data_IF_758118031628
#
_entry.id   IF_758118031628
#
_cell.length_a   1.000
_cell.length_b   1.000
_cell.length_c   1.000
_cell.angle_alpha   90.00
_cell.angle_beta   90.00
_cell.angle_gamma   90.00
#
_symmetry.space_group_name_H-M   'P 1'
#
loop_
_entity.id
_entity.type
_entity.pdbx_description
1 polymer ?
#
# COMPACT_ATOMS: atom_id res chain seq x y z
N UNK A 1 -14.50 -2.42 -19.37
CA UNK A 1 -14.73 -1.25 -20.48
C UNK A 1 -15.55 0.07 -19.95
N UNK A 2 -16.85 -0.34 -19.22
CA UNK A 2 -16.96 0.83 -18.89
C UNK A 2 -16.76 2.10 -17.49
N UNK A 3 -15.92 1.04 -16.43
CA UNK A 3 -15.24 2.05 -15.45
C UNK A 3 -14.15 2.79 -16.08
N UNK A 4 -12.87 1.79 -17.60
CA UNK A 4 -11.72 2.59 -17.76
C UNK A 4 -12.73 3.89 -18.46
N UNK A 5 -14.00 3.56 -19.03
CA UNK A 5 -14.33 4.70 -20.41
C UNK A 5 -14.94 6.00 -19.61
N UNK A 6 -15.45 5.80 -18.40
CA UNK A 6 -15.86 6.58 -17.25
C UNK A 6 -14.27 7.86 -17.18
N UNK A 7 -13.40 6.61 -17.13
CA UNK A 7 -12.27 7.53 -16.31
C UNK A 7 -11.18 7.90 -17.07
N UNK A 8 -11.83 7.64 -18.47
CA UNK A 8 -10.37 8.56 -19.73
C UNK A 8 -11.26 8.59 -20.60
N UNK A 9 -12.26 9.02 -21.35
CA UNK A 9 -13.38 9.53 -21.79
C UNK A 9 -13.81 10.97 -21.69
N UNK A 10 -14.30 11.04 -20.53
CA UNK A 10 -15.18 12.25 -20.21
C UNK A 10 -14.32 13.19 -19.27
N UNK A 11 -14.52 14.59 -18.95
CA UNK A 11 -14.13 15.43 -18.45
C UNK A 11 -14.42 15.35 -16.84
N UNK A 12 -13.16 15.54 -16.39
CA UNK A 12 -13.32 15.37 -15.07
C UNK A 12 -13.63 16.37 -13.85
N UNK A 13 -15.03 16.44 -13.29
CA UNK A 13 -15.67 17.75 -13.00
C UNK A 13 -14.97 17.90 -11.39
N UNK A 14 -15.98 19.04 -10.89
CA UNK A 14 -15.45 19.04 -9.57
C UNK A 14 -16.48 18.12 -8.06
N UNK A 15 -17.36 17.87 -9.08
CA UNK A 15 -18.21 16.56 -8.12
C UNK A 15 -18.06 15.92 -8.84
N UNK A 16 -17.32 14.54 -7.60
CA UNK A 16 -16.94 13.18 -7.70
C UNK A 16 -17.61 12.16 -7.15
N UNK A 17 -18.18 11.07 -7.92
CA UNK A 17 -18.71 9.79 -7.19
C UNK A 17 -17.84 8.71 -7.71
N UNK A 18 -16.79 7.47 -6.98
CA UNK A 18 -16.46 6.14 -7.39
C UNK A 18 -17.28 5.12 -6.51
N UNK A 19 -17.90 4.49 -7.82
CA UNK A 19 -18.19 3.27 -7.05
C UNK A 19 -17.25 1.99 -7.40
N UNK A 20 -16.81 1.01 -6.22
CA UNK A 20 -15.65 -0.06 -6.04
C UNK A 20 -16.75 -1.22 -6.34
N UNK A 21 -16.47 -1.85 -7.12
CA UNK A 21 -17.73 -3.09 -7.52
C UNK A 21 -17.07 -4.06 -7.83
N UNK A 22 -16.89 -5.20 -7.67
CA UNK A 22 -16.32 -6.94 -7.93
C UNK A 22 -17.35 -7.29 -9.05
N UNK A 23 -18.48 -6.68 -8.85
CA UNK A 23 -19.48 -7.61 -10.10
C UNK A 23 -20.59 -6.30 -10.57
N UNK A 24 -21.07 -7.15 -11.12
CA UNK A 24 -22.40 -5.96 -11.99
C UNK A 24 -23.52 -5.46 -11.19
N UNK A 25 -23.89 -6.60 -10.00
CA UNK A 25 -25.24 -6.19 -8.83
C UNK A 25 -24.50 -5.28 -8.02
N UNK A 26 -23.33 -5.37 -7.47
CA UNK A 26 -22.49 -4.52 -6.47
C UNK A 26 -22.39 -3.03 -7.76
N UNK A 27 -22.09 -3.12 -8.92
CA UNK A 27 -22.11 -2.05 -9.70
C UNK A 27 -23.45 -1.32 -9.62
N UNK A 28 -24.63 -2.00 -9.96
CA UNK A 28 -25.53 -1.00 -9.85
C UNK A 28 -26.64 -0.75 -8.63
N UNK A 29 -26.40 -1.81 -7.37
CA UNK A 29 -26.54 -1.44 -6.32
C UNK A 29 -25.65 0.08 -6.04
N UNK A 30 -24.38 0.23 -6.18
CA UNK A 30 -23.76 1.44 -5.88
C UNK A 30 -24.08 2.34 -6.55
N UNK A 31 -24.21 2.38 -8.11
CA UNK A 31 -24.86 3.41 -8.66
C UNK A 31 -25.99 4.04 -8.73
N UNK A 32 -26.82 2.94 -7.50
CA UNK A 32 -28.25 3.53 -7.59
C UNK A 32 -28.54 4.33 -6.03
N UNK A 33 -27.58 4.11 -5.09
CA UNK A 33 -27.32 4.71 -3.71
C UNK A 33 -26.09 6.42 -3.94
N UNK A 34 -25.64 6.21 -5.17
CA UNK A 34 -24.85 7.34 -5.55
C UNK A 34 -25.68 8.46 -5.90
N UNK A 35 -26.91 8.00 -6.44
CA UNK A 35 -27.76 8.54 -7.53
C UNK A 35 -29.03 9.52 -6.62
N UNK A 36 -29.07 8.36 -5.42
CA UNK A 36 -29.87 8.92 -4.46
C UNK A 36 -29.20 9.58 -3.15
N UNK A 37 -27.69 10.14 -3.32
CA UNK A 37 -27.00 10.16 -2.16
C UNK A 37 -27.10 9.37 -0.81
N UNK A 38 -27.33 8.42 -0.79
CA UNK A 38 -27.27 7.34 0.09
C UNK A 38 -25.74 6.66 0.39
N UNK A 39 -25.74 6.44 1.99
CA UNK A 39 -24.41 5.99 2.41
C UNK A 39 -24.60 4.64 2.26
N UNK A 40 -23.29 4.22 1.18
CA UNK A 40 -23.04 2.63 0.92
C UNK A 40 -21.56 2.49 1.40
N UNK A 41 -21.30 1.48 1.68
CA UNK A 41 -19.68 1.23 1.22
C UNK A 41 -18.96 1.05 0.05
N UNK A 42 -19.60 0.92 -0.72
CA UNK A 42 -19.38 0.74 -2.77
C UNK A 42 -19.23 2.02 -2.82
N UNK A 43 -19.45 3.32 -2.29
CA UNK A 43 -19.20 4.54 -2.95
C UNK A 43 -18.31 5.16 -2.05
N UNK A 44 -17.87 6.25 -2.90
CA UNK A 44 -16.71 7.26 -2.49
C UNK A 44 -17.56 8.73 -3.25
N UNK A 45 -17.89 9.82 -1.90
CA UNK A 45 -18.32 10.92 -2.85
C UNK A 45 -17.08 12.18 -2.39
N UNK A 46 -17.04 13.04 -3.49
CA UNK A 46 -15.78 14.10 -2.59
C UNK A 46 -16.42 15.11 -4.21
N UNK A 47 -15.87 16.54 -3.50
CA UNK A 47 -15.37 17.63 -4.58
C UNK A 47 -14.19 18.22 -4.50
N UNK A 48 -13.82 17.95 -5.65
CA UNK A 48 -12.05 18.39 -5.72
C UNK A 48 -11.96 20.41 -5.49
N UNK A 49 -11.00 20.53 -4.22
CA UNK A 49 -11.10 22.19 -4.64
C UNK A 49 -10.59 22.39 -5.73
N UNK A 50 -10.02 22.01 -6.46
CA UNK A 50 -9.45 22.23 -7.96
C UNK A 50 -7.64 22.39 -7.52
N UNK A 51 -6.81 22.98 -8.13
CA UNK A 51 -5.31 23.13 -8.02
C UNK A 51 -4.38 21.81 -8.11
N UNK A 52 -3.30 21.84 -8.34
CA UNK A 52 -2.28 20.53 -7.82
C UNK A 52 -1.88 20.28 -6.49
N UNK A 53 -2.51 18.81 -6.58
CA UNK A 53 -2.32 18.14 -5.45
C UNK A 53 -1.18 17.56 -5.26
N UNK A 54 -0.51 17.70 -4.13
CA UNK A 54 0.61 17.88 -3.62
C UNK A 54 0.73 16.63 -2.33
N UNK A 55 0.44 15.11 -3.06
CA UNK A 55 0.04 14.25 -2.23
C UNK A 55 1.34 13.92 -1.14
N UNK A 56 1.20 13.60 0.50
CA UNK A 56 2.06 13.58 1.53
C UNK A 56 2.17 12.00 1.81
N UNK A 57 2.87 11.37 1.73
CA UNK A 57 3.19 9.65 2.04
C UNK A 57 3.57 9.46 3.66
N UNK A 58 2.87 8.90 4.37
CA UNK A 58 2.85 8.72 5.83
C UNK A 58 3.40 7.40 6.00
N UNK A 59 4.17 6.99 6.60
CA UNK A 59 5.05 5.94 7.12
C UNK A 59 4.92 5.42 8.38
N UNK A 60 3.49 4.81 8.75
CA UNK A 60 3.19 4.89 10.55
C UNK A 60 4.97 3.73 10.95
N UNK A 61 4.86 4.21 12.86
CA UNK A 61 5.62 3.47 13.32
C UNK A 61 5.27 1.25 13.72
N UNK A 62 5.63 0.67 14.15
CA UNK A 62 4.61 -0.32 14.80
C UNK A 62 3.26 -0.18 15.44
N UNK A 63 2.45 -1.17 14.60
CA UNK A 63 1.09 -0.96 15.65
C UNK A 63 0.26 -1.44 14.31
N UNK A 64 0.39 -1.31 12.99
CA UNK A 64 -0.41 -1.41 12.12
C UNK A 64 -0.62 -3.05 11.94
N UNK A 65 0.42 -3.81 12.09
CA UNK A 65 0.59 -5.35 11.88
C UNK A 65 -0.93 -6.19 11.90
N UNK A 66 -0.75 -6.87 11.29
CA UNK A 66 -2.18 -8.16 11.63
C UNK A 66 -2.06 -9.47 10.67
N UNK A 67 -2.07 -10.49 11.27
CA UNK A 67 -2.24 -11.67 10.28
C UNK A 67 -2.95 -11.80 8.94
N UNK A 68 -2.14 -11.96 7.93
CA UNK A 68 -2.81 -12.22 6.53
C UNK A 68 -2.44 -10.70 5.92
N UNK A 69 -2.15 -9.47 6.66
CA UNK A 69 -1.35 -8.10 6.28
C UNK A 69 -0.60 -8.55 4.66
N UNK A 70 -1.28 -7.82 3.63
CA UNK A 70 -0.58 -7.99 2.16
C UNK A 70 -0.91 -9.40 1.68
N UNK A 71 -1.39 -10.32 2.00
CA UNK A 71 -1.40 -11.39 0.96
C UNK A 71 -2.73 -11.41 0.06
N UNK A 72 -3.36 -11.27 0.19
CA UNK A 72 -4.13 -10.52 -1.16
C UNK A 72 -3.72 -10.12 -2.22
N UNK A 73 -2.88 -9.05 -1.95
CA UNK A 73 -1.87 -8.39 -2.65
C UNK A 73 -0.85 -8.74 -3.31
N UNK A 74 -0.30 -9.51 -2.37
CA UNK A 74 1.02 -11.00 -3.39
C UNK A 74 0.02 -10.94 -4.47
N UNK A 75 -0.90 -11.98 -4.37
CA UNK A 75 -1.92 -12.69 -5.32
C UNK A 75 -2.33 -11.20 -6.46
N UNK A 76 -2.70 -10.45 -6.47
CA UNK A 76 -3.39 -9.20 -7.13
C UNK A 76 -2.82 -8.52 -7.48
N UNK A 77 -1.79 -7.90 -7.04
CA UNK A 77 -0.71 -6.86 -7.37
C UNK A 77 0.31 -6.96 -7.85
N UNK A 78 0.75 -7.30 -8.96
CA UNK A 78 2.37 -7.75 -9.70
C UNK A 78 3.33 -6.56 -8.78
N UNK A 79 2.79 -5.55 -9.25
CA UNK A 79 3.91 -4.22 -8.54
C UNK A 79 3.95 -4.35 -7.08
N UNK A 80 2.89 -4.68 -6.22
CA UNK A 80 3.48 -5.21 -5.10
C UNK A 80 4.38 -6.28 -4.73
N UNK A 81 3.87 -7.58 -5.28
CA UNK A 81 4.58 -8.53 -5.23
C UNK A 81 6.03 -8.23 -5.59
N UNK A 82 6.16 -7.76 -6.68
CA UNK A 82 7.40 -7.43 -6.94
C UNK A 82 8.33 -6.82 -6.08
N UNK A 83 8.08 -5.50 -5.39
CA UNK A 83 8.68 -4.57 -4.35
C UNK A 83 8.82 -5.58 -3.19
N UNK A 84 7.45 -6.15 -2.92
CA UNK A 84 7.91 -7.78 -1.67
C UNK A 84 9.21 -8.48 -2.03
N UNK A 85 8.79 -9.13 -2.77
CA UNK A 85 10.28 -9.73 -3.69
C UNK A 85 11.83 -9.43 -3.28
N UNK A 86 12.03 -8.01 -4.19
CA UNK A 86 13.05 -7.06 -3.84
C UNK A 86 13.37 -7.02 -2.06
N UNK A 87 12.59 -6.66 -1.37
CA UNK A 87 12.76 -6.22 0.26
C UNK A 87 13.65 -7.45 0.30
N UNK A 88 12.82 -8.88 0.17
CA UNK A 88 13.19 -9.94 0.52
C UNK A 88 14.76 -10.42 0.58
N UNK A 89 15.06 -10.57 -0.87
CA UNK A 89 16.31 -10.24 -1.64
C UNK A 89 16.92 -9.71 -0.46
N UNK A 90 16.66 -8.31 -0.67
CA UNK A 90 17.68 -7.58 0.15
C UNK A 90 17.95 -7.80 1.82
N UNK A 91 16.92 -8.32 2.37
CA UNK A 91 16.80 -8.83 3.77
C UNK A 91 17.59 -10.14 3.77
N UNK A 92 17.53 -10.53 3.23
CA UNK A 92 17.90 -12.69 3.07
C UNK A 92 19.73 -11.93 3.55
N UNK A 93 20.52 -11.05 3.26
CA UNK A 93 21.91 -10.48 4.23
C UNK A 93 21.75 -10.73 5.21
N UNK A 94 20.50 -10.29 6.36
CA UNK A 94 20.61 -9.86 7.55
C UNK A 94 19.75 -10.61 8.49
N UNK A 95 18.60 -11.93 7.62
CA UNK A 95 17.90 -12.43 8.63
C UNK A 95 18.03 -13.48 8.33
N UNK A 96 17.56 -14.68 9.45
CA UNK A 96 17.48 -15.82 8.90
C UNK A 96 16.31 -16.55 8.79
N UNK A 97 15.25 -16.10 8.09
CA UNK A 97 14.12 -16.03 7.58
C UNK A 97 13.68 -15.49 6.10
N UNK A 98 12.18 -16.35 5.79
CA UNK A 98 11.60 -15.85 4.28
C UNK A 98 10.82 -14.43 4.86
N UNK A 99 10.87 -13.37 4.15
CA UNK A 99 9.68 -12.66 4.54
C UNK A 99 8.85 -13.24 3.03
N UNK A 100 8.11 -14.14 2.60
CA UNK A 100 7.07 -14.13 1.86
C UNK A 100 6.27 -14.96 2.92
N UNK A 101 7.12 -16.17 3.27
CA UNK A 101 6.60 -17.01 4.36
C UNK A 101 6.86 -16.90 5.61
N UNK A 102 6.84 -15.43 6.46
CA UNK A 102 6.63 -14.53 7.36
C UNK A 102 4.77 -13.67 6.99
N UNK A 103 4.68 -13.05 5.93
CA UNK A 103 3.86 -12.29 5.38
C UNK A 103 2.15 -13.49 5.39
N UNK A 104 2.40 -14.70 4.59
CA UNK A 104 1.72 -15.83 4.49
C UNK A 104 1.69 -16.79 5.62
N UNK A 105 2.38 -16.52 6.99
CA UNK A 105 2.00 -17.14 8.03
C UNK A 105 2.48 -18.88 7.55
N UNK A 106 3.23 -18.88 6.75
CA UNK A 106 3.49 -20.32 6.65
C UNK A 106 3.97 -21.67 7.79
N UNK A 107 4.05 -22.38 7.91
CA UNK A 107 4.74 -23.49 8.80
C UNK A 107 5.95 -23.32 9.47
N UNK A 108 6.34 -22.94 10.41
CA UNK A 108 8.10 -22.36 10.70
C UNK A 108 8.31 -21.19 10.37
N UNK A 109 7.74 -20.40 9.84
CA UNK A 109 8.01 -18.80 9.91
C UNK A 109 7.76 -18.31 11.02
N UNK A 110 8.63 -17.53 11.55
CA UNK A 110 8.49 -16.90 12.92
C UNK A 110 7.08 -15.80 13.19
N UNK A 111 6.76 -15.53 14.25
CA UNK A 111 5.89 -14.67 14.41
C UNK A 111 5.88 -13.44 14.73
N UNK A 112 5.25 -12.63 14.27
CA UNK A 112 5.05 -11.16 14.37
C UNK A 112 5.01 -10.45 16.27
N UNK A 113 4.82 -11.27 16.60
CA UNK A 113 5.16 -10.92 18.23
C UNK A 113 6.74 -10.85 18.47
N UNK A 114 7.89 -11.32 17.76
CA UNK A 114 9.01 -11.02 17.59
C UNK A 114 8.96 -9.82 16.99
N UNK A 115 9.97 -8.69 17.33
CA UNK A 115 10.10 -7.06 17.24
C UNK A 115 11.00 -7.23 15.94
N UNK A 116 12.09 -8.15 16.01
CA UNK A 116 13.31 -8.44 14.87
C UNK A 116 12.25 -9.01 13.11
N UNK A 117 11.17 -9.22 13.48
CA UNK A 117 10.40 -9.90 11.94
C UNK A 117 9.36 -8.83 11.88
N UNK A 118 8.50 -8.22 13.21
CA UNK A 118 7.85 -7.00 12.39
C UNK A 118 8.04 -5.85 11.62
N UNK A 119 9.01 -5.18 12.32
CA UNK A 119 9.52 -4.32 11.78
C UNK A 119 9.89 -4.08 10.42
N UNK A 120 10.72 -5.37 9.83
CA UNK A 120 11.54 -5.90 8.58
C UNK A 120 10.42 -6.19 8.09
N UNK A 121 8.85 -6.88 8.52
CA UNK A 121 8.81 -7.09 7.43
C UNK A 121 7.07 -5.27 7.38
N UNK A 122 7.49 -4.94 8.38
CA UNK A 122 6.34 -3.99 8.02
C UNK A 122 7.26 -3.08 7.06
N UNK A 123 8.57 -2.45 7.01
CA UNK A 123 9.02 -1.98 6.15
C UNK A 123 8.78 -2.14 4.90
N UNK A 124 8.84 -3.57 4.04
CA UNK A 124 8.92 -4.45 3.35
C UNK A 124 7.12 -4.35 2.91
N UNK A 125 6.08 -4.24 3.40
CA UNK A 125 4.66 -3.85 3.33
C UNK A 125 4.71 -2.62 3.01
N UNK A 126 5.06 -2.05 3.88
CA UNK A 126 4.85 0.32 3.31
C UNK A 126 5.37 0.34 2.34
N UNK A 127 6.59 0.20 1.63
CA UNK A 127 7.66 0.57 0.63
C UNK A 127 6.56 0.07 -0.25
N UNK A 128 6.34 -1.57 -0.24
CA UNK A 128 5.41 -2.36 -1.65
C UNK A 128 4.05 -1.44 -1.71
N UNK A 129 3.26 -0.87 -0.69
CA UNK A 129 2.18 0.08 -1.20
C UNK A 129 2.23 1.27 -1.45
N UNK A 130 3.75 1.91 -0.89
CA UNK A 130 3.98 3.09 -1.79
C UNK A 130 4.58 3.15 -3.16
N UNK A 131 5.34 2.12 -3.70
CA UNK A 131 5.04 1.51 -5.39
C UNK A 131 3.77 1.22 -5.56
N UNK A 132 3.12 0.50 -5.00
CA UNK A 132 1.44 0.76 -5.52
C UNK A 132 0.91 1.73 -5.92
N UNK A 133 0.70 2.63 -4.82
CA UNK A 133 0.62 4.16 -4.96
C UNK A 133 1.12 4.81 -6.24
N UNK A 134 2.40 4.67 -6.25
CA UNK A 134 3.11 5.52 -7.44
C UNK A 134 2.95 4.83 -9.06
N UNK A 135 2.43 3.41 -9.13
CA UNK A 135 1.96 2.83 -10.52
C UNK A 135 0.66 3.17 -11.02
N UNK A 136 -0.09 3.72 -10.37
CA UNK A 136 -1.35 4.63 -10.37
C UNK A 136 -0.91 6.27 -10.25
N UNK A 137 0.30 6.58 -10.93
CA UNK A 137 0.44 8.19 -11.13
C UNK A 137 0.36 8.93 -9.72
N UNK A 138 0.10 8.25 -8.77
CA UNK A 138 0.70 9.14 -7.17
C UNK A 138 1.56 9.09 -6.95
N UNK A 139 2.19 10.05 -7.16
CA UNK A 139 3.70 10.66 -6.76
C UNK A 139 3.82 11.70 -5.28
N UNK A 140 4.50 11.19 -4.49
CA UNK A 140 4.55 11.99 -3.39
C UNK A 140 5.62 13.14 -3.65
N UNK A 141 4.73 14.35 -2.74
CA UNK A 141 5.52 16.02 -2.99
C UNK A 141 6.61 15.32 -1.50
N UNK A 142 6.01 15.17 -0.93
CA UNK A 142 6.98 15.33 0.66
C UNK A 142 6.44 13.28 1.10
N UNK A 143 7.51 13.20 1.93
CA UNK A 143 7.37 11.95 2.56
C UNK A 143 7.10 12.25 4.61
N UNK A 144 6.74 11.64 5.52
CA UNK A 144 7.16 11.52 6.57
C UNK A 144 6.75 10.03 7.31
N UNK A 145 7.63 10.13 8.07
CA UNK A 145 8.07 8.49 8.99
C UNK A 145 7.54 8.62 10.49
N UNK A 146 7.32 8.15 11.18
CA UNK A 146 7.04 8.10 12.36
C UNK A 146 8.09 6.58 13.00
N UNK A 147 8.90 7.09 14.11
CA UNK A 147 9.89 6.34 14.66
C UNK A 147 10.81 4.99 12.91
N UNK A 148 10.15 3.59 13.89
CA UNK A 148 10.82 3.13 12.11
C UNK A 148 10.25 3.52 10.67
N UNK A 149 9.31 4.28 10.68
CA UNK A 149 8.95 4.24 9.42
C UNK A 149 9.33 5.43 8.93
N UNK A 150 10.08 5.82 9.79
CA UNK A 150 11.11 6.98 8.75
C UNK A 150 12.22 6.14 8.08
N UNK A 151 12.87 4.69 7.98
CA UNK A 151 12.93 4.05 7.11
C UNK A 151 12.39 3.86 5.98
N UNK A 152 11.05 3.44 5.89
CA UNK A 152 10.48 3.43 5.10
C UNK A 152 10.42 4.57 3.96
N UNK A 153 10.42 5.76 4.66
CA UNK A 153 10.06 6.87 4.30
C UNK A 153 11.35 7.30 3.65
N UNK A 154 12.57 7.55 4.07
CA UNK A 154 13.94 8.07 3.67
C UNK A 154 14.24 6.94 2.15
N UNK A 155 13.33 5.73 2.14
CA UNK A 155 14.05 4.65 1.26
C UNK A 155 13.06 5.13 0.01
N UNK A 156 11.67 5.62 0.15
CA UNK A 156 10.83 5.62 -1.10
C UNK A 156 10.85 7.40 -1.31
N UNK A 157 11.75 7.94 -0.20
CA UNK A 157 12.46 9.47 -1.13
C UNK A 157 13.83 9.38 -1.95
N UNK A 158 14.23 8.02 -2.08
CA UNK A 158 15.60 7.98 -2.58
C UNK A 158 16.65 8.15 -1.56
N UNK A 159 16.69 8.53 -0.19
CA UNK A 159 17.47 9.17 0.60
C UNK A 159 18.16 7.71 1.23
N UNK A 160 17.99 6.46 1.18
CA UNK A 160 18.51 4.95 1.20
C UNK A 160 18.23 4.31 -0.02
N UNK A 161 19.68 3.42 -0.10
CA UNK A 161 19.27 2.31 -0.72
C UNK A 161 18.41 0.98 -0.69
N UNK A 162 17.79 0.47 -0.98
CA UNK A 162 17.16 -0.90 -0.54
C UNK A 162 17.95 -1.77 0.31
N UNK A 163 18.72 -1.98 -0.46
CA UNK A 163 19.50 -2.70 0.91
C UNK A 163 20.70 -2.44 2.34
N UNK A 164 20.74 -0.59 2.09
CA UNK A 164 21.03 0.18 3.26
C UNK A 164 19.45 0.09 4.00
N UNK A 165 18.48 0.74 3.42
CA UNK A 165 17.09 0.82 4.69
C UNK A 165 16.78 -1.08 4.81
N UNK A 166 17.22 -2.14 3.91
CA UNK A 166 16.99 -2.98 4.62
C UNK A 166 17.85 -4.00 6.09
N UNK A 167 18.83 -3.44 5.95
CA UNK A 167 20.25 -3.61 7.00
C UNK A 167 19.57 -2.66 8.15
N UNK A 168 19.38 -1.29 7.81
CA UNK A 168 18.79 -0.68 9.26
C UNK A 168 17.79 -1.00 9.84
N UNK A 169 16.42 -1.63 9.46
CA UNK A 169 15.37 -2.24 9.88
C UNK A 169 15.64 -3.67 10.39
N UNK A 170 16.27 -4.50 10.18
CA UNK A 170 17.17 -5.51 10.18
C UNK A 170 17.63 -5.84 11.75
N UNK A 171 18.94 -4.55 11.56
CA UNK A 171 19.87 -4.63 12.43
C UNK A 171 19.28 -4.04 13.68
N UNK A 172 18.62 -2.78 13.51
CA UNK A 172 17.97 -1.87 14.75
C UNK A 172 16.87 -2.73 15.84
N UNK A 173 16.08 -3.59 14.91
CA UNK A 173 14.49 -4.42 15.49
C UNK A 173 15.05 -5.09 16.41
#
# INVERSE_FOLDING_TARGET
DVGFSAATTRAQLEHRGVVAAADREQLLAGLAALSLGEPSPLVVEGRSAGGTVKPVFVFPGQGAQWVGMAVELLDTAPVFAAEIAACGEALAEFVDWNLEDVLRSREGAPSFERVDVVQPALFAVMVSLAALWRSYGVEPSAVVGHSQGEIAAAYVAGGLSLRDAARIVAVRS
#
